data_IF_594848943329
#
_entry.id   IF_594848943329
#
_cell.length_a   1.000
_cell.length_b   1.000
_cell.length_c   1.000
_cell.angle_alpha   90.00
_cell.angle_beta   90.00
_cell.angle_gamma   90.00
#
_symmetry.space_group_name_H-M   'P 1'
#
loop_
_entity.id
_entity.type
_entity.pdbx_description
1 polymer ?
#
# COMPACT_ATOMS: atom_id res chain seq x y z
N UNK A 1 -22.86 51.96 -5.26
CA UNK A 1 -21.86 50.99 -5.34
C UNK A 1 -20.72 50.90 -4.62
N UNK A 2 -21.05 50.31 -3.49
CA UNK A 2 -20.37 49.28 -2.60
C UNK A 2 -20.83 48.03 -2.22
N UNK A 3 -21.38 46.98 -3.09
CA UNK A 3 -21.68 45.67 -2.99
C UNK A 3 -20.98 44.98 -3.64
N UNK A 4 -19.62 44.90 -4.40
CA UNK A 4 -18.77 44.55 -5.28
C UNK A 4 -17.67 44.30 -4.84
N UNK A 5 -17.22 44.80 -3.25
CA UNK A 5 -15.89 44.54 -3.04
C UNK A 5 -15.61 43.18 -1.47
N UNK A 6 -17.37 42.44 -1.71
CA UNK A 6 -17.14 41.12 -0.57
C UNK A 6 -16.70 40.08 -0.97
N UNK A 7 -17.49 40.37 -2.43
CA UNK A 7 -17.05 39.07 -3.10
C UNK A 7 -15.31 38.33 -3.25
N UNK A 8 -14.60 39.57 -3.43
CA UNK A 8 -12.84 39.00 -4.08
C UNK A 8 -12.48 38.79 -2.46
N UNK A 9 -12.65 38.88 -1.14
CA UNK A 9 -12.14 38.41 0.07
C UNK A 9 -12.31 37.11 0.50
N UNK A 10 -13.43 35.99 0.02
CA UNK A 10 -13.79 34.77 0.01
C UNK A 10 -12.86 33.74 -1.38
N UNK A 11 -12.07 34.08 -1.34
CA UNK A 11 -11.40 33.35 -2.44
C UNK A 11 -10.10 32.48 -1.89
N UNK A 12 -9.50 33.58 -0.63
CA UNK A 12 -8.72 33.25 0.08
C UNK A 12 -8.50 31.81 0.89
N UNK A 13 -7.73 31.27 0.67
CA UNK A 13 -7.88 29.33 1.45
C UNK A 13 -8.76 28.83 1.06
N UNK A 14 -8.53 28.04 -0.39
CA UNK A 14 -8.61 26.88 -0.50
C UNK A 14 -6.70 26.49 -0.78
N UNK A 15 -6.32 26.15 -0.37
CA UNK A 15 -4.74 25.55 0.16
C UNK A 15 -5.57 24.49 -0.36
N UNK A 16 -5.16 23.82 -1.88
CA UNK A 16 -5.46 22.69 -2.37
C UNK A 16 -4.44 21.77 -1.72
N UNK A 17 -4.30 20.69 -0.48
CA UNK A 17 -3.43 20.26 -0.10
C UNK A 17 -3.31 18.80 -1.57
N UNK A 18 -2.64 19.14 -2.52
CA UNK A 18 -2.30 18.10 -3.32
C UNK A 18 -0.74 17.21 -3.31
N UNK A 19 -1.30 16.38 -2.14
CA UNK A 19 -0.37 15.59 -1.50
C UNK A 19 -1.18 14.06 -2.48
N UNK A 20 -1.14 14.16 -3.36
CA UNK A 20 -1.07 13.07 -3.93
C UNK A 20 -0.18 13.33 -5.32
N UNK A 21 1.07 12.83 -5.35
CA UNK A 21 2.13 12.51 -6.28
C UNK A 21 1.48 11.45 -6.87
N UNK A 22 0.67 11.39 -7.99
CA UNK A 22 0.30 10.74 -8.83
C UNK A 22 1.28 10.10 -9.39
N UNK A 23 2.30 8.71 -8.66
CA UNK A 23 2.94 7.68 -9.12
C UNK A 23 2.12 7.22 -10.32
N UNK A 24 2.40 7.49 -11.48
CA UNK A 24 1.88 7.19 -13.31
C UNK A 24 2.24 5.61 -12.87
N UNK A 25 2.68 4.79 -12.31
CA UNK A 25 2.90 3.55 -12.36
C UNK A 25 1.91 2.46 -11.42
N UNK A 26 0.23 2.95 -10.98
CA UNK A 26 -0.83 2.08 -10.63
C UNK A 26 -0.68 1.85 -9.36
N UNK A 27 -2.01 1.40 -9.16
CA UNK A 27 -2.45 1.47 -7.14
C UNK A 27 -1.97 0.53 -6.54
N UNK A 28 -1.97 1.21 -5.15
CA UNK A 28 -0.90 0.35 -4.26
C UNK A 28 -2.08 -0.93 -3.89
N UNK A 29 -1.41 -2.09 -3.93
CA UNK A 29 -2.08 -3.60 -3.51
C UNK A 29 -1.50 -4.23 -2.27
N UNK A 30 -2.77 -4.44 -1.54
CA UNK A 30 -2.14 -5.73 -0.18
C UNK A 30 -2.32 -6.92 -0.80
N UNK A 31 -1.45 -7.92 -0.74
CA UNK A 31 -0.98 -9.46 -0.77
C UNK A 31 -1.42 -10.02 0.60
N UNK A 32 -2.56 -10.65 0.41
CA UNK A 32 -2.25 -11.94 1.69
C UNK A 32 -1.52 -12.92 0.84
N UNK A 33 -0.92 -13.71 1.95
CA UNK A 33 0.88 -14.55 1.93
C UNK A 33 0.47 -15.41 2.81
N UNK A 34 0.16 -16.57 2.64
CA UNK A 34 0.53 -17.94 3.63
C UNK A 34 1.76 -18.77 3.52
N UNK A 35 3.03 -18.35 3.94
CA UNK A 35 3.92 -19.41 4.24
C UNK A 35 3.38 -20.49 4.73
N UNK A 36 3.72 -21.36 3.94
CA UNK A 36 3.34 -22.97 4.45
C UNK A 36 4.73 -23.90 4.92
N UNK A 37 6.02 -23.77 4.77
CA UNK A 37 7.14 -23.86 4.99
C UNK A 37 7.76 -22.89 5.96
N UNK A 38 8.71 -23.57 6.83
CA UNK A 38 9.67 -22.52 7.90
C UNK A 38 10.57 -21.64 7.39
N UNK A 39 11.43 -22.05 5.88
CA UNK A 39 12.23 -21.67 5.39
C UNK A 39 10.84 -20.28 4.73
N UNK A 40 10.34 -20.46 4.34
CA UNK A 40 9.24 -19.34 3.57
C UNK A 40 8.54 -18.21 4.57
N UNK A 41 8.47 -18.61 5.72
CA UNK A 41 8.34 -18.03 7.34
C UNK A 41 9.77 -16.80 7.54
N UNK A 42 11.07 -17.70 7.82
CA UNK A 42 11.96 -17.16 7.72
C UNK A 42 12.18 -16.16 6.64
N UNK A 43 11.91 -16.25 5.46
CA UNK A 43 12.44 -15.44 4.49
C UNK A 43 11.37 -14.11 4.47
N UNK A 44 10.30 -14.30 5.07
CA UNK A 44 9.32 -13.37 5.16
C UNK A 44 9.74 -12.57 6.55
N UNK A 45 10.27 -13.16 7.08
CA UNK A 45 10.77 -12.35 8.71
C UNK A 45 12.44 -11.93 8.63
N UNK A 46 13.01 -12.10 7.58
CA UNK A 46 13.53 -11.39 6.76
C UNK A 46 13.62 -10.09 6.12
N UNK A 47 12.55 -10.17 4.96
CA UNK A 47 11.71 -9.36 4.20
C UNK A 47 11.31 -8.27 5.13
N UNK A 48 10.35 -8.55 6.56
CA UNK A 48 10.15 -7.68 7.42
C UNK A 48 10.87 -6.76 8.15
N UNK A 49 11.75 -7.56 8.37
CA UNK A 49 13.38 -6.58 9.35
C UNK A 49 13.97 -5.96 7.94
N UNK A 50 13.92 -6.03 6.87
CA UNK A 50 15.27 -5.33 6.13
C UNK A 50 14.07 -4.45 4.63
N UNK A 51 12.63 -4.59 5.10
CA UNK A 51 12.07 -4.07 4.18
C UNK A 51 12.16 -2.26 4.67
N UNK A 52 12.21 -1.43 3.29
CA UNK A 52 12.39 0.13 3.21
C UNK A 52 10.73 0.51 2.50
N UNK A 53 10.18 1.71 3.76
CA UNK A 53 8.73 1.50 3.71
C UNK A 53 8.63 2.03 2.29
N UNK A 54 9.21 2.10 1.00
CA UNK A 54 8.96 2.88 -0.23
C UNK A 54 8.44 1.66 -1.09
N UNK A 55 9.00 0.46 -0.89
CA UNK A 55 8.39 -0.95 -2.04
C UNK A 55 7.61 -1.52 -1.29
N UNK A 56 7.59 -2.05 0.16
CA UNK A 56 6.66 -2.82 0.43
C UNK A 56 6.65 -2.64 1.97
N UNK A 57 5.44 -2.49 2.99
CA UNK A 57 5.41 -2.39 3.95
C UNK A 57 4.05 -3.41 4.93
N UNK A 58 4.43 -4.15 5.30
CA UNK A 58 4.45 -5.53 6.05
C UNK A 58 3.46 -4.92 7.43
N UNK A 59 1.84 -5.32 7.36
CA UNK A 59 0.73 -5.09 8.02
C UNK A 59 0.89 -4.92 9.36
N UNK A 60 1.52 -6.44 9.81
CA UNK A 60 1.55 -7.21 10.92
C UNK A 60 3.24 -7.90 10.58
N UNK A 61 3.99 -8.69 12.06
CA UNK A 61 4.85 -9.41 11.47
C UNK A 61 4.56 -10.89 11.41
N UNK A 62 5.30 -11.32 10.48
CA UNK A 62 5.00 -12.76 9.75
C UNK A 62 5.53 -13.47 11.79
N UNK A 63 4.92 -14.41 11.49
CA UNK A 63 4.94 -15.00 13.14
C UNK A 63 5.00 -16.49 12.79
N UNK A 64 4.54 -17.48 12.19
CA UNK A 64 3.97 -18.60 12.02
C UNK A 64 3.63 -19.31 11.08
N UNK A 65 4.22 -20.38 10.70
CA UNK A 65 3.60 -21.00 9.06
C UNK A 65 1.91 -21.43 9.42
N UNK A 66 1.44 -21.40 8.11
CA UNK A 66 -0.37 -21.47 7.71
C UNK A 66 -0.92 -20.63 8.26
N UNK A 67 -0.15 -19.20 8.19
CA UNK A 67 -0.71 -17.91 9.00
C UNK A 67 -0.80 -17.23 7.99
N UNK A 68 -1.93 -16.12 7.80
CA UNK A 68 -1.58 -15.22 6.85
C UNK A 68 -1.01 -13.68 7.01
N UNK A 69 -0.23 -13.43 5.93
CA UNK A 69 0.65 -12.35 6.48
C UNK A 69 0.43 -10.99 5.19
N UNK A 70 -0.25 -9.91 5.38
CA UNK A 70 -0.58 -8.90 4.91
C UNK A 70 0.44 -8.06 4.44
N UNK A 71 0.39 -7.51 3.69
CA UNK A 71 2.10 -7.15 2.73
C UNK A 71 0.99 -5.93 1.20
N UNK A 72 1.12 -4.57 2.05
CA UNK A 72 0.86 -3.73 1.02
C UNK A 72 2.58 -3.44 0.00
N UNK A 73 2.25 -3.27 -1.01
CA UNK A 73 3.25 -3.61 -1.91
C UNK A 73 2.89 -1.98 -3.34
N UNK A 74 3.88 -1.50 -3.41
CA UNK A 74 3.94 -0.12 -3.99
C UNK A 74 3.68 -0.80 -5.67
N UNK A 75 3.17 0.08 -6.39
CA UNK A 75 3.09 -0.07 -8.01
C UNK A 75 4.23 -0.87 -8.89
N UNK A 76 5.12 -0.05 -8.42
CA UNK A 76 7.04 -0.19 -9.13
C UNK A 76 7.09 -1.64 -8.81
N UNK A 77 6.38 -2.17 -7.75
CA UNK A 77 7.41 -3.32 -6.98
C UNK A 77 6.06 -4.75 -6.96
N UNK A 78 4.88 -4.56 -7.55
CA UNK A 78 4.08 -5.12 -7.62
C UNK A 78 4.18 -6.26 -8.60
N UNK A 79 4.73 -5.96 -9.32
CA UNK A 79 5.03 -7.53 -10.84
C UNK A 79 6.10 -8.05 -10.09
N UNK A 80 7.70 -7.48 -9.62
CA UNK A 80 8.26 -7.97 -8.89
C UNK A 80 8.28 -9.23 -7.70
N UNK A 81 7.13 -8.57 -6.73
CA UNK A 81 6.58 -9.06 -5.53
C UNK A 81 6.08 -10.31 -5.84
N UNK A 82 4.86 -10.20 -6.98
CA UNK A 82 4.00 -11.31 -7.53
C UNK A 82 4.61 -12.52 -8.13
N UNK A 83 5.93 -12.22 -8.80
CA UNK A 83 6.66 -13.18 -9.44
C UNK A 83 7.66 -14.10 -8.17
N UNK A 84 8.32 -12.88 -7.27
CA UNK A 84 8.86 -13.90 -5.87
C UNK A 84 8.51 -14.41 -5.53
N UNK A 85 6.88 -14.62 -5.06
CA UNK A 85 6.08 -15.52 -4.42
C UNK A 85 5.68 -16.98 -5.69
N UNK A 86 5.26 -16.77 -6.92
CA UNK A 86 5.13 -17.55 -7.66
C UNK A 86 6.17 -18.46 -7.73
N UNK A 87 7.12 -17.87 -7.79
CA UNK A 87 8.41 -18.30 -8.00
C UNK A 87 9.11 -19.63 -7.12
N UNK A 88 8.54 -19.05 -5.68
CA UNK A 88 9.46 -19.91 -4.31
C UNK A 88 7.94 -20.23 -3.57
N UNK A 89 6.86 -20.18 -4.38
CA UNK A 89 5.64 -21.19 -4.33
C UNK A 89 4.86 -21.19 -2.62
N UNK A 90 4.84 -19.75 -3.12
CA UNK A 90 3.92 -19.04 -1.70
C UNK A 90 2.44 -18.84 -2.29
N UNK A 91 1.56 -19.72 -1.79
CA UNK A 91 0.25 -19.38 -1.76
C UNK A 91 0.09 -17.96 -1.51
N UNK A 92 -1.22 -17.50 -2.39
CA UNK A 92 -1.20 -16.12 -1.93
C UNK A 92 -2.40 -15.60 -2.42
N UNK A 93 -3.19 -14.31 -2.44
CA UNK A 93 -4.37 -13.88 -3.27
C UNK A 93 -4.12 -11.54 -2.64
N UNK A 94 -4.36 -11.53 -3.87
CA UNK A 94 -4.97 -10.07 -3.46
C UNK A 94 -5.81 -9.53 -2.88
N UNK A 95 -5.37 -9.15 -1.35
CA UNK A 95 -6.70 -8.71 -0.69
C UNK A 95 -7.53 -7.62 -0.86
N UNK A 96 -6.65 -6.91 -1.12
CA UNK A 96 -7.09 -5.12 -1.44
C UNK A 96 -6.90 -5.02 -3.02
N UNK A 97 -7.28 -4.68 -4.61
CA UNK A 97 -6.77 -4.37 -5.40
C UNK A 97 -6.30 -2.86 -5.87
N UNK A 98 -6.91 -2.14 -4.95
CA UNK A 98 -6.76 -0.61 -4.89
C UNK A 98 -6.27 0.12 -3.42
N UNK A 99 -5.48 0.31 -3.08
CA UNK A 99 -5.67 0.88 -1.36
C UNK A 99 -6.28 1.88 -1.30
N UNK A 100 -5.99 3.14 -2.29
CA UNK A 100 -6.50 4.27 -2.55
C UNK A 100 -8.02 4.59 -2.63
N UNK A 101 -8.69 3.57 -3.26
CA UNK A 101 -9.85 3.78 -2.94
C UNK A 101 -10.36 2.93 -2.50
N UNK A 102 -10.01 2.21 -1.59
CA UNK A 102 -10.90 1.17 -0.56
C UNK A 102 -10.45 2.03 1.01
N UNK A 103 -9.72 3.43 1.38
CA UNK A 103 -9.88 4.64 2.09
C UNK A 103 -10.55 5.79 1.88
N UNK A 104 -12.28 5.08 2.19
CA UNK A 104 -13.34 6.07 2.70
C UNK A 104 -13.29 6.30 3.81
N UNK A 105 -12.47 7.13 4.43
CA UNK A 105 -12.39 7.71 6.22
C UNK A 105 -13.19 8.67 6.18
N UNK A 106 -14.41 8.29 7.01
CA UNK A 106 -15.74 9.52 6.94
C UNK A 106 -14.37 10.74 8.00
N UNK A 107 -14.34 11.35 7.63
CA UNK A 107 -13.72 12.76 8.05
C UNK A 107 -14.90 13.12 9.17
#
# INVERSE_FOLDING_TARGET
MLLWLVCTYLSLVTASVEDARLDDNGPFKVFRVVPTTEVQLQKMITMFETAKGDDADFWHAPSVVNTTVDVMVSPSFTEKFSNFLKEHGYPYQIAIEDLKKNVHWPL
#
